data_IF_443996574839
#
_entry.id   IF_443996574839
#
_cell.length_a   1.000
_cell.length_b   1.000
_cell.length_c   1.000
_cell.angle_alpha   90.00
_cell.angle_beta   90.00
_cell.angle_gamma   90.00
#
_symmetry.space_group_name_H-M   'P 1'
#
loop_
_entity.id
_entity.type
_entity.pdbx_description
1 polymer ?
#
# COMPACT_ATOMS: atom_id res chain seq x y z
N UNK A 1 -14.51 39.39 -4.14
CA UNK A 1 -13.56 39.40 -3.23
C UNK A 1 -12.50 38.06 -3.93
N UNK A 2 -11.79 37.85 -4.45
CA UNK A 2 -10.85 36.58 -4.98
C UNK A 2 -10.14 35.97 -4.14
N UNK A 3 -10.18 35.57 -2.89
CA UNK A 3 -9.29 34.75 -2.00
C UNK A 3 -8.43 34.01 -2.85
N UNK A 4 -6.82 34.77 -2.84
CA UNK A 4 -6.04 34.50 -2.89
C UNK A 4 -5.39 33.19 -2.16
N UNK A 5 -6.12 31.97 -2.56
CA UNK A 5 -5.68 30.54 -1.52
C UNK A 5 -4.59 30.20 -2.88
N UNK A 6 -3.73 29.86 -2.20
CA UNK A 6 -2.59 28.80 -2.79
C UNK A 6 -2.92 27.57 -2.63
N UNK A 7 -3.96 26.94 -3.28
CA UNK A 7 -4.46 25.77 -3.07
C UNK A 7 -3.64 24.91 -3.95
N UNK A 8 -2.30 25.00 -4.16
CA UNK A 8 -1.15 23.96 -4.44
C UNK A 8 -0.94 23.78 -3.16
N UNK A 9 -0.41 24.67 -2.52
CA UNK A 9 0.00 24.51 -0.93
C UNK A 9 0.29 23.61 -0.05
N UNK A 10 -2.26 24.18 0.20
CA UNK A 10 -3.05 23.53 0.71
C UNK A 10 -3.09 21.92 0.48
N UNK A 11 -3.00 21.44 -1.07
CA UNK A 11 -3.07 19.73 -1.22
C UNK A 11 -1.70 19.49 -0.92
N UNK A 12 -0.50 20.07 -1.09
CA UNK A 12 0.80 19.47 -1.05
C UNK A 12 0.80 19.05 0.34
N UNK A 13 0.32 20.14 1.24
CA UNK A 13 0.03 19.85 2.90
C UNK A 13 -0.73 18.59 3.27
N UNK A 14 -2.13 18.55 2.26
CA UNK A 14 -2.95 17.63 1.89
C UNK A 14 -1.97 15.96 2.37
N UNK A 15 -1.47 15.86 1.15
CA UNK A 15 -0.75 14.78 0.62
C UNK A 15 0.56 14.50 1.39
N UNK A 16 0.97 15.59 2.30
CA UNK A 16 2.05 15.22 3.34
C UNK A 16 1.66 14.13 4.66
N UNK A 17 0.27 14.87 5.21
CA UNK A 17 -0.05 14.37 6.56
C UNK A 17 -0.66 13.02 5.73
N UNK A 18 -1.56 12.56 4.53
CA UNK A 18 -1.89 11.55 4.54
C UNK A 18 -0.77 10.30 4.44
N UNK A 19 0.46 10.64 3.44
CA UNK A 19 1.58 9.93 3.45
C UNK A 19 2.32 9.29 4.73
N UNK A 20 2.54 10.37 6.25
CA UNK A 20 3.07 10.40 7.03
C UNK A 20 2.06 9.11 7.92
N UNK A 21 1.04 9.41 7.66
CA UNK A 21 -0.26 8.45 8.34
C UNK A 21 0.01 6.71 8.04
N UNK A 22 0.15 7.00 6.27
CA UNK A 22 0.10 5.60 5.94
C UNK A 22 1.37 4.91 6.42
N UNK A 23 2.81 5.92 6.74
CA UNK A 23 4.29 5.16 7.05
C UNK A 23 4.06 4.98 8.41
N UNK A 24 3.36 5.41 9.53
CA UNK A 24 2.78 5.28 10.75
C UNK A 24 2.06 3.55 10.50
N UNK A 25 1.47 3.36 10.01
CA UNK A 25 0.94 2.37 10.26
C UNK A 25 1.60 1.18 9.27
N UNK A 26 2.15 1.52 8.20
CA UNK A 26 3.21 0.43 7.20
C UNK A 26 4.10 -0.49 8.08
N UNK A 27 4.74 -0.47 9.61
CA UNK A 27 5.57 -1.33 10.10
C UNK A 27 4.30 -2.82 10.39
N UNK A 28 2.87 -2.63 10.57
CA UNK A 28 2.03 -3.74 11.48
C UNK A 28 1.27 -4.19 9.79
N UNK A 29 1.20 -3.10 8.93
CA UNK A 29 0.92 -3.77 7.54
C UNK A 29 1.53 -4.70 6.91
N UNK A 30 2.78 -4.14 6.75
CA UNK A 30 4.03 -4.87 6.33
C UNK A 30 4.13 -6.73 7.24
N UNK A 31 4.45 -6.52 8.28
CA UNK A 31 4.37 -7.67 9.29
C UNK A 31 3.27 -8.85 8.79
N UNK A 32 1.89 -7.69 9.09
CA UNK A 32 0.84 -8.72 8.48
C UNK A 32 0.57 -9.23 7.05
N UNK A 33 0.93 -8.70 5.91
CA UNK A 33 0.82 -9.11 4.44
C UNK A 33 1.91 -10.09 4.95
N UNK A 34 3.15 -10.02 5.37
CA UNK A 34 3.75 -11.03 4.74
C UNK A 34 3.70 -11.99 5.86
N UNK A 35 3.16 -12.29 6.57
CA UNK A 35 2.28 -13.04 7.65
C UNK A 35 1.15 -14.38 6.66
N UNK A 36 0.22 -13.37 6.24
CA UNK A 36 -0.73 -13.71 5.56
C UNK A 36 -0.39 -14.23 4.18
N UNK A 37 0.61 -13.57 3.73
CA UNK A 37 1.19 -14.01 1.96
C UNK A 37 2.82 -14.17 2.21
N UNK A 38 3.34 -15.15 2.63
CA UNK A 38 4.42 -16.11 2.49
C UNK A 38 5.32 -15.98 1.20
N UNK A 39 4.40 -16.25 0.60
CA UNK A 39 4.98 -16.88 -0.80
C UNK A 39 4.50 -16.05 -1.98
N UNK A 40 3.83 -14.57 -1.51
CA UNK A 40 3.61 -14.05 -2.90
C UNK A 40 4.45 -13.16 -3.33
N UNK A 41 4.97 -13.70 -4.75
CA UNK A 41 6.21 -13.04 -5.25
C UNK A 41 5.73 -11.84 -6.63
N UNK A 42 3.61 -12.05 -6.74
CA UNK A 42 3.65 -11.29 -7.82
C UNK A 42 3.10 -9.80 -7.31
N UNK A 43 2.65 -8.63 -7.83
CA UNK A 43 2.00 -7.56 -8.13
C UNK A 43 1.02 -7.39 -6.55
N UNK A 44 1.15 -6.86 -5.96
CA UNK A 44 0.41 -6.37 -4.42
C UNK A 44 -0.73 -7.50 -4.09
N UNK A 45 -1.10 -8.59 -3.25
CA UNK A 45 -2.46 -9.46 -3.06
C UNK A 45 -3.46 -8.09 -2.63
N UNK A 46 -3.10 -7.11 -1.83
CA UNK A 46 -4.08 -6.16 -1.42
C UNK A 46 -4.45 -4.84 -1.95
N UNK A 47 -5.23 -4.20 -1.86
CA UNK A 47 -5.55 -2.85 -2.59
C UNK A 47 -6.52 -2.48 -1.98
N UNK A 48 -6.84 -0.78 -1.44
CA UNK A 48 -7.42 -0.46 0.10
C UNK A 48 -7.83 0.77 -0.82
N UNK A 49 -9.17 1.12 -0.58
CA UNK A 49 -9.61 2.44 -0.26
C UNK A 49 -9.80 2.96 0.34
N UNK A 50 -9.33 3.94 1.19
CA UNK A 50 -9.09 4.81 2.40
C UNK A 50 -10.06 6.09 2.41
N UNK A 51 -11.14 6.25 2.81
CA UNK A 51 -11.73 7.53 3.06
C UNK A 51 -10.45 8.28 4.13
N UNK A 52 -10.85 9.44 3.62
CA UNK A 52 -9.14 10.62 4.67
C UNK A 52 -10.70 11.80 4.77
N UNK A 53 -10.60 11.74 6.03
CA UNK A 53 -11.55 13.22 6.77
C UNK A 53 -10.59 14.26 7.20
N UNK A 54 -10.64 15.36 6.66
CA UNK A 54 -9.14 16.25 6.52
C UNK A 54 -10.12 17.43 7.18
N UNK A 55 -9.61 18.02 7.72
CA UNK A 55 -10.32 19.58 8.77
C UNK A 55 -9.08 20.48 8.17
N UNK A 56 -9.55 21.51 7.67
CA UNK A 56 -8.83 22.90 7.06
C UNK A 56 -9.34 23.95 8.50
N UNK A 57 -8.23 24.61 9.11
CA UNK A 57 -7.91 25.65 9.99
C UNK A 57 -8.32 27.19 9.05
N UNK A 58 -8.02 27.82 9.44
CA UNK A 58 -8.22 29.07 9.71
C UNK A 58 -7.10 29.82 8.70
N UNK A 59 -6.28 29.19 8.65
CA UNK A 59 -4.97 29.27 7.63
C UNK A 59 -4.33 28.14 7.01
N UNK A 60 -5.72 27.51 6.45
CA UNK A 60 -5.59 26.31 5.33
C UNK A 60 -4.01 25.04 5.80
N UNK A 61 -4.13 25.54 7.28
CA UNK A 61 -3.34 23.82 7.79
C UNK A 61 -4.13 22.88 7.82
N UNK A 62 -3.86 21.65 7.15
CA UNK A 62 -4.93 20.31 6.94
C UNK A 62 -4.75 19.61 8.44
N UNK A 63 -5.82 18.71 9.12
CA UNK A 63 -5.58 18.02 10.44
C UNK A 63 -6.76 17.24 9.84
N UNK A 64 -5.46 15.96 10.32
CA UNK A 64 -6.55 14.43 9.92
C UNK A 64 -7.44 14.63 11.42
N UNK A 65 -8.96 14.07 11.00
CA UNK A 65 -9.86 13.76 11.98
C UNK A 65 -9.58 12.19 11.78
N UNK A 66 -10.13 11.92 11.07
CA UNK A 66 -10.08 9.98 10.99
C UNK A 66 -9.55 9.60 9.63
N UNK A 67 -9.20 8.34 9.68
CA UNK A 67 -9.07 7.57 8.62
C UNK A 67 -10.04 6.24 8.38
N UNK A 68 -11.20 6.25 7.33
CA UNK A 68 -12.17 5.10 7.17
C UNK A 68 -11.72 3.93 6.69
N UNK A 69 -11.72 2.79 6.54
CA UNK A 69 -11.62 1.60 6.11
C UNK A 69 -12.56 1.16 4.88
N UNK A 70 -13.85 1.60 5.09
CA UNK A 70 -14.98 1.05 4.56
C UNK A 70 -15.84 2.63 4.07
N UNK A 71 -15.14 3.83 3.50
CA UNK A 71 -15.92 4.55 3.00
C UNK A 71 -17.07 4.96 2.31
N UNK A 72 -18.28 5.69 2.72
CA UNK A 72 -19.41 5.16 2.05
C UNK A 72 -19.77 4.84 0.30
N UNK A 73 -19.96 4.27 -0.30
CA UNK A 73 -19.98 4.46 -1.79
C UNK A 73 -21.73 4.40 -2.16
N UNK A 74 -22.74 4.85 -1.16
CA UNK A 74 -23.88 5.74 -1.61
C UNK A 74 -24.03 6.22 -2.77
N UNK A 75 -24.90 6.02 -3.57
CA UNK A 75 -24.95 7.08 -4.48
C UNK A 75 -26.50 7.45 -4.56
N UNK A 76 -26.49 9.08 -3.67
CA UNK A 76 -28.39 9.31 -2.89
C UNK A 76 -28.35 10.67 -3.79
N UNK A 77 -26.91 11.17 -4.61
CA UNK A 77 -27.01 12.60 -5.57
C UNK A 77 -26.32 12.05 -6.61
N UNK A 78 -26.81 12.62 -7.84
CA UNK A 78 -25.74 12.85 -8.76
C UNK A 78 -24.62 13.01 -8.95
N UNK A 79 -24.28 14.21 -8.01
CA UNK A 79 -22.33 14.31 -7.32
C UNK A 79 -22.18 13.08 -7.11
N UNK A 80 -22.48 12.59 -6.06
CA UNK A 80 -22.13 11.84 -5.59
C UNK A 80 -21.70 10.16 -6.41
N UNK A 81 -22.89 9.79 -7.63
CA UNK A 81 -22.78 8.89 -8.66
C UNK A 81 -21.24 9.44 -9.53
N UNK A 82 -21.19 10.23 -9.94
CA UNK A 82 -20.86 10.68 -10.68
C UNK A 82 -19.14 10.99 -10.27
N UNK A 83 -18.70 10.96 -8.69
CA UNK A 83 -17.55 11.32 -8.12
C UNK A 83 -17.06 9.77 -7.75
N UNK A 84 -17.62 8.96 -7.47
CA UNK A 84 -17.55 7.59 -6.91
C UNK A 84 -17.76 6.45 -7.78
N UNK A 85 -18.72 6.51 -8.85
CA UNK A 85 -18.42 6.03 -10.52
C UNK A 85 -16.79 5.91 -11.03
N UNK A 86 -16.40 7.08 -11.16
CA UNK A 86 -15.21 7.59 -11.49
C UNK A 86 -14.36 7.04 -10.29
N UNK A 87 -14.00 7.28 -9.17
CA UNK A 87 -13.16 6.76 -8.68
C UNK A 87 -13.09 5.45 -8.66
N UNK A 88 -14.43 4.65 -8.54
CA UNK A 88 -13.99 2.99 -8.84
C UNK A 88 -13.74 2.66 -9.72
N UNK A 89 -14.20 2.96 -10.97
CA UNK A 89 -13.80 2.58 -12.29
C UNK A 89 -12.02 2.53 -12.37
N UNK A 90 -12.08 3.91 -12.49
CA UNK A 90 -10.47 4.42 -11.95
C UNK A 90 -9.63 3.41 -11.14
N UNK A 91 -10.14 3.08 -10.17
CA UNK A 91 -9.15 2.36 -9.48
C UNK A 91 -8.98 0.58 -9.41
N UNK A 92 -10.12 0.13 -10.29
CA UNK A 92 -10.21 -1.23 -10.99
C UNK A 92 -9.15 -1.22 -11.97
N UNK A 93 -8.75 0.08 -12.73
CA UNK A 93 -7.97 0.26 -13.85
C UNK A 93 -6.74 -0.01 -13.52
N UNK A 94 -6.58 1.41 -12.66
CA UNK A 94 -5.22 1.24 -11.65
C UNK A 94 -4.92 -0.29 -11.36
N UNK A 95 -5.41 -0.78 -10.24
CA UNK A 95 -5.03 -2.15 -9.89
C UNK A 95 -4.55 -3.29 -10.67
N UNK A 96 -5.13 -3.29 -11.84
CA UNK A 96 -4.33 -3.70 -13.39
C UNK A 96 -5.20 -5.12 -13.36
N UNK A 97 -6.25 -5.55 -13.14
CA UNK A 97 -6.57 -7.24 -12.56
C UNK A 97 -6.47 -8.46 -13.81
N UNK A 98 -6.51 -7.47 -14.90
CA UNK A 98 -6.07 -8.12 -16.01
C UNK A 98 -4.49 -8.94 -16.26
N UNK A 99 -3.74 -8.69 -15.47
CA UNK A 99 -2.62 -8.97 -15.27
C UNK A 99 -2.50 -10.58 -14.64
N UNK A 100 -3.53 -10.16 -13.32
CA UNK A 100 -3.98 -11.46 -12.69
C UNK A 100 -4.28 -12.77 -12.97
N UNK A 101 -3.22 -12.93 -14.14
CA UNK A 101 -3.88 -14.03 -15.16
C UNK A 101 -3.63 -15.54 -14.46
N UNK A 102 -4.59 -16.13 -13.73
CA UNK A 102 -4.36 -16.89 -12.61
C UNK A 102 -3.35 -18.07 -13.45
N UNK A 103 -3.52 -18.32 -14.65
CA UNK A 103 -3.30 -19.28 -15.08
C UNK A 103 -1.54 -19.34 -15.36
N UNK A 104 -1.10 -17.81 -15.64
CA UNK A 104 0.34 -17.42 -15.91
C UNK A 104 0.82 -17.63 -14.69
N UNK A 105 0.47 -17.50 -13.65
CA UNK A 105 0.87 -16.95 -12.11
C UNK A 105 1.23 -18.75 -11.57
N UNK A 106 0.25 -19.53 -11.85
CA UNK A 106 0.05 -21.31 -11.59
C UNK A 106 1.02 -21.37 -12.28
N UNK A 107 1.84 -21.04 -13.78
CA UNK A 107 2.63 -21.82 -14.10
C UNK A 107 3.82 -21.19 -13.96
N UNK A 108 3.85 -19.99 -13.31
CA UNK A 108 5.32 -19.44 -12.82
C UNK A 108 5.88 -20.15 -11.87
N UNK A 109 4.85 -20.39 -10.70
CA UNK A 109 4.72 -20.58 -9.31
C UNK A 109 5.51 -22.46 -9.50
N UNK A 110 4.36 -22.78 -10.25
CA UNK A 110 5.36 -24.76 -10.80
C UNK A 110 6.10 -24.81 -10.83
N UNK A 111 6.70 -23.87 -11.95
CA UNK A 111 8.46 -24.02 -12.59
C UNK A 111 9.08 -23.51 -11.70
N UNK A 112 9.33 -22.39 -10.89
CA UNK A 112 9.90 -21.61 -9.44
C UNK A 112 9.73 -23.17 -8.14
N UNK A 113 8.50 -23.66 -8.13
CA UNK A 113 8.42 -24.79 -7.09
C UNK A 113 9.67 -26.12 -7.91
N UNK A 114 9.80 -26.11 -9.32
CA UNK A 114 10.61 -27.18 -9.60
C UNK A 114 12.33 -26.57 -9.91
N UNK A 115 12.45 -25.95 -9.84
CA UNK A 115 13.82 -25.15 -9.93
C UNK A 115 13.95 -25.43 -8.39
N UNK A 116 13.39 -24.88 -7.64
CA UNK A 116 14.04 -24.97 -6.03
C UNK A 116 14.44 -26.59 -5.68
N UNK A 117 13.25 -27.41 -5.92
CA UNK A 117 13.63 -29.18 -5.84
C UNK A 117 14.91 -29.39 -6.28
N UNK A 118 15.29 -28.87 -7.60
CA UNK A 118 15.98 -29.39 -8.78
C UNK A 118 17.46 -28.94 -8.46
N UNK A 119 17.68 -27.55 -8.27
CA UNK A 119 19.56 -26.92 -7.87
C UNK A 119 19.55 -26.96 -6.30
N UNK A 120 21.08 -27.58 -6.70
CA UNK A 120 22.48 -27.38 -5.67
C UNK A 120 22.96 -25.52 -5.47
N UNK A 121 21.90 -24.52 -5.71
CA UNK A 121 22.64 -23.12 -5.63
C UNK A 121 22.59 -22.54 -4.26
N UNK A 122 23.45 -21.61 -3.59
CA UNK A 122 23.98 -20.99 -2.53
C UNK A 122 22.45 -20.28 -2.41
N UNK A 123 21.72 -19.92 -0.75
CA UNK A 123 20.82 -19.42 -0.67
C UNK A 123 20.86 -18.15 -1.25
N UNK A 124 22.16 -17.41 -0.97
CA UNK A 124 22.60 -16.31 -1.56
C UNK A 124 21.91 -15.85 -3.05
N UNK A 125 22.43 -16.59 -3.84
CA UNK A 125 22.09 -16.97 -5.37
C UNK A 125 20.64 -16.65 -5.91
N UNK A 126 19.80 -17.41 -5.03
CA UNK A 126 18.46 -17.99 -4.48
C UNK A 126 17.79 -16.04 -4.36
N UNK A 127 18.55 -15.62 -3.38
CA UNK A 127 17.63 -14.49 -2.82
C UNK A 127 17.95 -13.30 -3.82
N UNK A 128 19.02 -13.34 -3.98
CA UNK A 128 19.51 -11.98 -5.18
C UNK A 128 18.00 -11.77 -6.66
N UNK A 129 17.99 -13.55 -7.49
CA UNK A 129 17.53 -13.58 -8.40
C UNK A 129 15.75 -13.14 -8.05
N UNK A 130 15.61 -13.62 -6.80
CA UNK A 130 13.72 -13.24 -6.54
C UNK A 130 14.11 -11.96 -6.12
N UNK A 131 15.07 -10.98 -5.92
CA UNK A 131 14.67 -9.38 -5.30
C UNK A 131 14.55 -8.81 -7.11
N UNK A 132 15.36 -9.20 -7.96
CA UNK A 132 15.71 -9.09 -9.00
C UNK A 132 14.51 -9.09 -10.25
N UNK A 133 13.82 -10.20 -9.78
CA UNK A 133 12.18 -10.62 -10.37
C UNK A 133 11.42 -9.67 -10.29
N UNK A 134 11.31 -9.24 -8.80
CA UNK A 134 10.56 -8.46 -7.98
C UNK A 134 10.72 -7.24 -8.26
N UNK A 135 12.25 -6.38 -8.72
CA UNK A 135 12.43 -5.22 -9.00
C UNK A 135 11.78 -4.88 -10.72
N UNK A 136 12.39 -6.46 -11.43
CA UNK A 136 11.76 -6.43 -12.70
C UNK A 136 10.51 -6.06 -13.39
N UNK A 137 9.27 -6.58 -12.28
CA UNK A 137 7.88 -6.88 -11.64
C UNK A 137 7.46 -5.22 -11.25
N UNK A 138 7.94 -4.31 -10.50
CA UNK A 138 7.85 -3.30 -10.06
C UNK A 138 7.94 -2.37 -10.79
N UNK A 139 8.74 -2.51 -11.63
CA UNK A 139 8.73 -1.26 -12.74
C UNK A 139 8.35 -1.80 -13.98
N UNK A 140 7.81 -2.79 -14.31
CA UNK A 140 6.56 -2.76 -15.21
C UNK A 140 5.18 -2.50 -14.61
N UNK A 141 5.02 -2.56 -13.61
CA UNK A 141 3.81 -2.01 -12.65
C UNK A 141 3.76 -0.38 -12.89
N UNK A 142 5.24 0.16 -12.29
CA UNK A 142 4.84 1.94 -12.27
C UNK A 142 4.82 2.30 -13.81
N UNK A 143 5.04 1.33 -15.04
CA UNK A 143 5.23 1.80 -16.22
C UNK A 143 3.60 1.28 -16.90
N UNK A 144 3.17 0.54 -15.81
CA UNK A 144 1.31 0.53 -16.49
C UNK A 144 0.81 2.06 -15.56
N UNK A 145 0.90 1.88 -14.20
CA UNK A 145 0.32 2.84 -13.55
C UNK A 145 0.50 4.19 -13.85
N UNK A 146 1.95 4.42 -14.44
CA UNK A 146 1.76 6.15 -14.91
C UNK A 146 0.64 6.28 -16.37
N UNK A 147 0.41 5.58 -17.12
CA UNK A 147 -0.26 5.06 -18.51
C UNK A 147 -1.87 4.84 -17.77
N UNK A 148 -1.92 4.75 -16.91
CA UNK A 148 -3.77 4.42 -16.32
C UNK A 148 -3.80 5.19 -15.23
N UNK A 149 -3.34 6.23 -14.18
CA UNK A 149 -3.47 7.17 -13.23
C UNK A 149 -5.15 7.28 -13.55
N UNK A 150 -5.59 7.62 -14.48
CA UNK A 150 -6.74 8.76 -14.61
C UNK A 150 -7.16 9.58 -13.54
N UNK A 151 -8.08 9.48 -12.78
CA UNK A 151 -7.91 10.76 -11.77
C UNK A 151 -7.73 10.27 -10.42
N UNK A 152 -6.52 9.78 -10.44
CA UNK A 152 -5.44 9.67 -9.19
C UNK A 152 -4.05 9.96 -9.80
N UNK A 153 -3.18 10.80 -8.74
CA UNK A 153 -2.38 11.42 -8.82
C UNK A 153 -1.28 10.38 -7.32
N UNK A 154 -0.35 9.95 -7.94
CA UNK A 154 1.21 9.01 -7.15
C UNK A 154 1.48 10.20 -6.16
N UNK A 155 1.24 9.97 -4.77
CA UNK A 155 1.78 10.91 -3.93
C UNK A 155 3.54 10.39 -3.22
N UNK A 156 2.98 9.04 -3.28
CA UNK A 156 4.30 8.35 -2.65
C UNK A 156 4.70 6.86 -4.04
N UNK A 157 6.17 6.84 -3.92
CA UNK A 157 6.95 7.59 -3.94
C UNK A 157 6.78 8.98 -5.17
N UNK A 158 7.26 9.72 -4.67
CA UNK A 158 7.60 11.21 -5.41
C UNK A 158 9.16 11.58 -4.93
N UNK A 159 9.65 12.83 -5.85
CA UNK A 159 10.60 12.83 -6.20
C UNK A 159 10.58 14.23 -4.82
N UNK A 160 11.82 13.85 -4.31
CA UNK A 160 12.18 14.85 -3.18
C UNK A 160 11.50 13.90 -1.30
N UNK A 161 10.88 12.49 -1.88
CA UNK A 161 10.33 11.42 -0.85
C UNK A 161 11.10 11.40 -0.23
N UNK A 162 12.69 11.42 -0.31
CA UNK A 162 13.73 10.89 1.12
C UNK A 162 13.38 11.52 2.09
N UNK A 163 12.79 12.78 2.43
CA UNK A 163 12.50 13.39 3.57
C UNK A 163 11.53 12.41 4.77
N UNK A 164 10.84 11.81 4.05
CA UNK A 164 10.03 10.65 5.13
C UNK A 164 10.82 9.43 5.02
N UNK A 165 12.27 9.38 4.74
CA UNK A 165 13.03 7.79 4.90
C UNK A 165 12.95 7.74 6.49
N UNK A 166 13.39 8.92 7.14
CA UNK A 166 13.54 8.88 8.68
C UNK A 166 12.13 8.42 9.64
N UNK A 167 10.93 8.49 8.90
CA UNK A 167 9.77 8.04 9.80
C UNK A 167 9.64 6.47 9.62
N UNK A 168 10.34 5.98 8.88
CA UNK A 168 10.27 3.89 8.64
C UNK A 168 11.11 3.70 9.62
N UNK A 169 11.87 4.54 10.28
CA UNK A 169 13.11 4.31 10.89
C UNK A 169 12.77 4.22 12.51
N UNK A 170 11.73 5.09 12.90
CA UNK A 170 11.63 5.56 14.06
C UNK A 170 10.17 4.63 14.73
N UNK A 171 9.18 4.11 13.51
CA UNK A 171 7.93 3.56 13.38
C UNK A 171 7.97 2.25 14.45
N UNK A 172 9.29 1.27 13.84
CA UNK A 172 9.66 -0.04 14.64
C UNK A 172 9.20 -0.20 16.63
N UNK A 173 10.13 0.97 17.32
CA UNK A 173 10.13 1.10 18.65
C UNK A 173 8.57 1.36 19.19
N UNK A 174 7.90 2.23 18.89
CA UNK A 174 6.39 2.43 18.82
C UNK A 174 5.66 1.56 19.36
N UNK A 175 6.13 0.20 18.34
CA UNK A 175 4.80 -1.15 18.27
C UNK A 175 5.06 -1.88 19.10
N UNK A 176 6.16 -2.72 19.31
CA UNK A 176 6.45 -3.43 19.99
C UNK A 176 6.23 -3.41 21.48
N UNK A 177 5.44 -2.17 22.27
CA UNK A 177 5.10 -2.46 23.50
C UNK A 177 3.42 -2.31 23.54
N UNK A 178 3.03 -2.00 22.39
CA UNK A 178 1.28 -2.01 21.87
C UNK A 178 0.77 -3.10 22.73
N UNK A 179 -0.87 -3.04 23.33
CA UNK A 179 -1.48 -4.59 23.57
C UNK A 179 -2.04 -5.44 22.55
N UNK A 180 -2.13 -4.78 21.57
CA UNK A 180 -1.95 -5.65 20.26
C UNK A 180 -0.76 -6.63 20.12
N UNK A 181 0.14 -5.73 19.77
CA UNK A 181 1.00 -6.59 19.53
C UNK A 181 1.76 -7.55 20.76
N UNK A 182 1.38 -7.35 22.02
CA UNK A 182 1.45 -8.26 23.01
C UNK A 182 0.99 -9.76 22.85
N UNK A 183 -0.31 -9.37 22.91
CA UNK A 183 -1.69 -10.14 22.52
C UNK A 183 -1.33 -10.97 21.29
N UNK A 184 -0.81 -10.64 20.41
CA UNK A 184 -0.44 -11.48 19.05
C UNK A 184 0.54 -11.98 19.36
N UNK A 185 2.10 -11.80 20.35
CA UNK A 185 3.10 -12.53 21.06
C UNK A 185 2.56 -13.96 21.36
N UNK A 186 1.73 -13.43 22.68
CA UNK A 186 1.33 -14.15 23.72
C UNK A 186 0.11 -14.99 22.89
N UNK A 187 -0.84 -14.85 21.76
CA UNK A 187 -1.08 -15.91 21.08
C UNK A 187 -0.29 -16.83 20.06
N UNK A 188 0.76 -16.30 19.74
CA UNK A 188 1.65 -17.47 18.51
C UNK A 188 2.41 -18.35 19.58
N UNK A 189 2.55 -17.23 21.02
CA UNK A 189 3.44 -18.65 22.21
C UNK A 189 2.32 -19.56 22.48
N UNK A 190 0.73 -19.53 22.51
CA UNK A 190 -0.02 -20.62 23.25
C UNK A 190 -0.06 -21.97 21.90
N UNK A 191 -0.32 -20.86 20.79
CA UNK A 191 0.12 -21.95 19.35
C UNK A 191 0.99 -22.80 19.87
N UNK A 192 2.41 -22.49 19.84
CA UNK A 192 3.67 -22.93 20.10
C UNK A 192 3.55 -24.37 21.03
N UNK A 193 2.98 -24.03 21.97
CA UNK A 193 3.36 -24.65 23.09
C UNK A 193 2.15 -25.90 23.50
N UNK A 194 1.24 -25.43 22.52
CA UNK A 194 0.04 -26.15 22.74
C UNK A 194 0.00 -27.75 21.68
N UNK A 195 0.98 -27.95 21.18
CA UNK A 195 1.73 -29.04 20.20
C UNK A 195 2.73 -29.44 20.82
#
# INVERSE_FOLDING_TARGET
>A
ESISCNTEKMWNDIEDIIIKTLISAHPILKHNYHTCFPNHITSSACFEILGFDVLLDHRLKPWILEVNHSPSFTTDSQLDHEVKDALLYNTLVLINLSSCNRCKITKEERRMVKDRLQQNRSREARSEEMRQCQTAMMEQMEKYEAKHLGGFKRIYPREGGEKYDKYFKHSISLFQETAASKARQECARQQLQGL
#
